data_IF_220538982755
#
_entry.id   IF_220538982755
#
_cell.length_a   1.000
_cell.length_b   1.000
_cell.length_c   1.000
_cell.angle_alpha   90.00
_cell.angle_beta   90.00
_cell.angle_gamma   90.00
#
_symmetry.space_group_name_H-M   'P 1'
#
loop_
_entity.id
_entity.type
_entity.pdbx_description
1 polymer ?
#
# COMPACT_ATOMS: atom_id res chain seq x y z
N UNK A 1 7.77 8.12 20.79
CA UNK A 1 7.66 8.59 19.74
C UNK A 1 6.09 7.43 19.36
N UNK A 2 4.89 7.95 19.19
CA UNK A 2 3.96 6.69 18.90
C UNK A 2 4.10 6.66 16.97
N UNK A 3 4.32 5.35 16.94
CA UNK A 3 4.35 5.17 15.42
C UNK A 3 2.91 4.51 15.05
N UNK A 4 2.35 5.14 13.88
CA UNK A 4 0.56 4.95 13.37
C UNK A 4 0.88 4.12 12.15
N UNK A 5 0.33 3.11 11.86
CA UNK A 5 0.33 2.27 10.75
C UNK A 5 -0.87 1.86 10.13
N UNK A 6 -1.39 1.93 9.36
CA UNK A 6 -2.53 1.16 8.55
C UNK A 6 -1.59 -0.39 8.26
N UNK A 7 -2.57 -1.46 8.26
CA UNK A 7 -2.58 -3.02 8.16
C UNK A 7 -3.24 -3.15 7.06
N UNK A 8 -4.18 -2.65 6.03
CA UNK A 8 -5.37 -2.67 5.49
C UNK A 8 -5.46 -2.16 4.11
N UNK A 9 -4.56 -2.19 3.41
CA UNK A 9 -4.59 -0.95 2.28
C UNK A 9 -4.79 -2.23 0.79
N UNK A 10 -5.43 -1.65 0.22
CA UNK A 10 -5.86 -2.21 -1.42
C UNK A 10 -4.92 -1.56 -2.98
N UNK A 11 -4.57 -1.82 -3.57
CA UNK A 11 -3.53 -1.47 -4.59
C UNK A 11 -4.65 -2.00 -5.61
N UNK A 12 -4.25 -0.81 -6.98
CA UNK A 12 -5.04 -1.49 -8.47
C UNK A 12 -4.83 -2.95 -8.95
N UNK A 13 -3.64 -3.72 -7.82
CA UNK A 13 -4.37 -4.98 -8.37
C UNK A 13 -5.27 -6.14 -6.91
N UNK A 14 -5.84 -4.74 -6.76
CA UNK A 14 -7.47 -5.13 -6.16
C UNK A 14 -8.10 -4.97 -6.94
N UNK A 15 -9.51 -5.69 -7.23
CA UNK A 15 -11.02 -5.42 -7.96
C UNK A 15 -11.70 -4.06 -7.41
N UNK A 16 -11.47 -3.94 -6.02
CA UNK A 16 -12.11 -2.72 -5.25
C UNK A 16 -11.36 -1.68 -5.49
N UNK A 17 -10.24 -1.65 -5.66
CA UNK A 17 -9.45 -0.32 -5.20
C UNK A 17 -8.56 0.18 -6.74
N UNK A 18 -8.23 1.76 -6.94
CA UNK A 18 -7.50 1.86 -7.89
C UNK A 18 -6.39 2.47 -8.00
N UNK A 19 -5.39 2.54 -6.58
CA UNK A 19 -4.01 3.32 -6.34
C UNK A 19 -3.06 2.54 -6.55
N UNK A 20 -1.65 3.00 -7.62
CA UNK A 20 -0.78 1.91 -6.99
C UNK A 20 -0.01 2.25 -5.97
N UNK A 21 0.62 1.30 -5.55
CA UNK A 21 1.78 1.00 -4.15
C UNK A 21 1.96 2.42 -4.20
N UNK A 22 3.08 3.31 -5.50
CA UNK A 22 3.53 4.49 -4.75
C UNK A 22 2.26 5.56 -4.59
N UNK A 23 1.50 5.75 -5.23
CA UNK A 23 0.09 6.78 -3.99
C UNK A 23 -0.17 6.39 -3.06
N UNK A 24 -0.64 5.05 -2.60
CA UNK A 24 -0.84 4.66 -1.22
C UNK A 24 0.27 4.93 -0.21
N UNK A 25 2.09 4.57 -0.90
CA UNK A 25 3.01 5.46 -0.03
C UNK A 25 2.86 7.35 0.33
N UNK A 26 2.40 7.66 -0.78
CA UNK A 26 2.66 9.07 -0.69
C UNK A 26 1.07 9.27 0.17
N UNK A 27 0.15 8.96 -0.11
CA UNK A 27 -1.17 9.13 0.50
C UNK A 27 -1.02 8.81 1.95
N UNK A 28 -0.12 7.78 2.57
CA UNK A 28 0.48 6.98 4.26
C UNK A 28 1.08 8.51 4.58
N UNK A 29 2.55 9.18 3.46
CA UNK A 29 2.67 10.38 4.22
C UNK A 29 1.97 11.42 4.76
N UNK A 30 1.25 11.82 3.56
CA UNK A 30 0.90 12.80 3.76
C UNK A 30 -0.67 12.68 4.88
N UNK A 31 -0.96 11.80 5.28
CA UNK A 31 -1.95 11.52 6.43
C UNK A 31 -1.04 11.49 7.27
N UNK A 32 0.81 11.58 7.59
CA UNK A 32 1.44 11.60 9.00
C UNK A 32 1.35 9.73 9.50
N UNK A 33 1.16 8.96 8.38
CA UNK A 33 1.42 7.15 9.22
C UNK A 33 3.13 7.00 8.81
N UNK A 34 3.37 6.43 9.76
CA UNK A 34 4.72 5.72 9.95
C UNK A 34 5.33 4.74 8.89
N UNK A 35 3.79 3.96 8.22
CA UNK A 35 3.94 2.84 7.39
C UNK A 35 2.67 2.36 6.87
N UNK A 36 2.07 1.54 5.84
CA UNK A 36 1.59 0.62 5.55
C UNK A 36 1.36 -0.64 4.98
N UNK A 37 0.43 -1.46 5.48
CA UNK A 37 0.62 -2.60 4.33
C UNK A 37 -0.78 -2.98 3.40
N UNK A 38 0.24 -3.54 2.50
CA UNK A 38 -0.65 -3.83 1.04
C UNK A 38 -1.35 -5.20 1.44
N UNK A 39 -3.13 -5.38 1.08
CA UNK A 39 -3.25 -6.45 1.46
C UNK A 39 -4.31 -6.77 0.20
N UNK A 40 -4.29 -6.61 -0.83
CA UNK A 40 -4.87 -6.92 -1.58
C UNK A 40 -5.95 -8.54 -1.69
N UNK A 41 -6.77 -8.53 -2.43
CA UNK A 41 -8.01 -9.34 -2.76
C UNK A 41 -6.82 -10.92 -3.18
N UNK A 42 -6.95 -11.46 -2.65
CA UNK A 42 -6.61 -12.99 -2.82
C UNK A 42 -5.37 -12.78 -4.16
N UNK A 43 -4.18 -12.23 -3.75
CA UNK A 43 -3.13 -12.09 -4.72
C UNK A 43 -2.13 -11.48 -3.97
N UNK A 44 -0.84 -11.85 -4.10
CA UNK A 44 0.40 -10.85 -3.96
C UNK A 44 0.80 -10.02 -5.04
N UNK A 45 0.07 -9.83 -6.16
CA UNK A 45 1.28 -9.29 -7.56
C UNK A 45 2.17 -8.26 -7.02
N UNK A 46 1.29 -7.38 -6.15
CA UNK A 46 1.45 -5.59 -5.49
C UNK A 46 2.81 -6.01 -4.82
N UNK A 47 3.38 -7.78 -4.00
CA UNK A 47 4.80 -7.69 -3.59
C UNK A 47 5.65 -7.85 -5.00
N UNK A 48 5.39 -8.61 -6.20
CA UNK A 48 6.22 -9.01 -7.08
C UNK A 48 6.78 -7.72 -7.91
N UNK A 49 5.53 -6.52 -8.30
CA UNK A 49 5.71 -5.19 -8.63
C UNK A 49 6.49 -4.54 -8.05
N UNK A 50 6.76 -4.10 -6.49
CA UNK A 50 6.54 -3.49 -5.63
C UNK A 50 8.63 -3.95 -5.31
N UNK A 51 9.39 -5.18 -5.81
CA UNK A 51 10.36 -5.72 -5.44
C UNK A 51 11.11 -4.87 -7.08
N UNK A 52 10.82 -5.13 -8.05
CA UNK A 52 10.81 -4.71 -9.56
C UNK A 52 11.27 -2.86 -9.24
N UNK A 53 10.76 -2.31 -8.93
CA UNK A 53 10.45 -1.18 -9.36
C UNK A 53 10.99 0.28 -7.89
N UNK A 54 11.80 -0.57 -7.18
CA UNK A 54 12.59 -0.32 -6.30
C UNK A 54 13.48 1.07 -6.59
#
# INVERSE_FOLDING_TARGET
>A
MLYRFDFHTHSFFSTDASSSPEQLVEAAKSRGLSGIAITDHDNCQSLQYCIQNR
#
